data_IF_199511224317
#
_entry.id   IF_199511224317
#
_cell.length_a   1.000
_cell.length_b   1.000
_cell.length_c   1.000
_cell.angle_alpha   90.00
_cell.angle_beta   90.00
_cell.angle_gamma   90.00
#
_symmetry.space_group_name_H-M   'P 1'
#
loop_
_entity.id
_entity.type
_entity.pdbx_description
1 polymer ?
#
# COMPACT_ATOMS: atom_id res chain seq x y z
N UNK A 1 -0.19 15.52 6.30
CA UNK A 1 -1.08 15.75 5.93
C UNK A 1 -1.94 14.42 6.21
N UNK A 2 -3.07 13.94 5.06
CA UNK A 2 -3.55 13.11 5.00
C UNK A 2 -3.95 13.38 3.48
N UNK A 3 -3.75 12.41 2.52
CA UNK A 3 -3.46 12.37 1.06
C UNK A 3 -3.80 10.89 0.85
N UNK A 4 -5.06 11.03 -0.32
CA UNK A 4 -5.35 9.75 -1.04
C UNK A 4 -4.63 9.28 -2.47
N UNK A 5 -3.80 8.05 -2.53
CA UNK A 5 -3.39 7.86 -3.58
C UNK A 5 -4.27 6.70 -4.55
N UNK A 6 -4.32 7.36 -5.70
CA UNK A 6 -5.02 6.35 -6.63
C UNK A 6 -3.48 5.58 -7.44
N UNK A 7 -3.89 4.12 -7.54
CA UNK A 7 -2.68 3.69 -8.30
C UNK A 7 -3.48 2.74 -9.35
N UNK A 8 -3.51 2.95 -10.55
CA UNK A 8 -3.85 2.26 -11.69
C UNK A 8 -2.30 0.95 -12.09
N UNK A 9 -2.57 -0.07 -12.24
CA UNK A 9 -2.02 -1.14 -12.56
C UNK A 9 -2.60 -1.74 -14.03
N UNK A 10 -1.65 -2.38 -14.70
CA UNK A 10 -2.54 -3.50 -15.85
C UNK A 10 -2.31 -4.57 -15.07
N UNK A 11 -3.58 -5.57 -15.73
CA UNK A 11 -3.83 -6.79 -14.87
C UNK A 11 -2.84 -7.81 -15.04
N UNK A 12 -2.52 -8.38 -13.99
CA UNK A 12 -1.40 -9.30 -14.02
C UNK A 12 0.24 -8.73 -13.91
N UNK A 13 0.09 -7.12 -13.19
CA UNK A 13 1.60 -6.93 -13.02
C UNK A 13 1.27 -6.22 -11.67
N UNK A 14 1.99 -6.17 -11.13
CA UNK A 14 2.06 -6.01 -9.46
C UNK A 14 2.41 -4.10 -9.63
N UNK A 15 1.63 -3.46 -8.46
CA UNK A 15 2.20 -2.35 -7.97
C UNK A 15 3.29 -1.71 -7.95
N UNK A 16 4.64 -2.58 -7.08
CA UNK A 16 5.98 -2.26 -6.94
C UNK A 16 6.07 -1.62 -5.50
N UNK A 17 5.30 -2.08 -4.44
CA UNK A 17 4.51 -1.20 -3.53
C UNK A 17 4.88 -2.93 -2.19
N UNK A 18 5.82 -1.75 -1.34
CA UNK A 18 6.16 -3.04 0.06
C UNK A 18 5.81 -2.23 0.84
N UNK A 19 4.81 -3.23 1.62
CA UNK A 19 4.74 -2.57 2.92
C UNK A 19 5.48 -3.64 4.08
N UNK A 20 5.53 -2.65 5.37
CA UNK A 20 6.15 -2.83 6.63
C UNK A 20 5.03 -3.09 7.55
N UNK A 21 4.92 -3.60 8.57
CA UNK A 21 4.24 -3.12 9.87
C UNK A 21 2.64 -3.90 10.25
N UNK A 22 2.30 -3.59 11.24
CA UNK A 22 0.96 -4.56 11.24
C UNK A 22 0.82 -4.97 13.21
N UNK A 23 -0.40 -4.72 13.38
CA UNK A 23 -0.28 -4.81 14.55
C UNK A 23 0.31 -6.00 15.54
N UNK A 24 0.43 -6.75 14.41
CA UNK A 24 1.46 -8.13 15.18
C UNK A 24 2.97 -7.67 14.90
N UNK A 25 3.09 -6.40 14.44
CA UNK A 25 4.69 -6.13 14.29
C UNK A 25 4.92 -4.95 15.33
N UNK A 26 4.17 -4.52 16.19
CA UNK A 26 3.85 -3.17 17.21
C UNK A 26 4.76 -2.53 16.02
N UNK A 27 3.98 -2.03 15.17
CA UNK A 27 3.90 -0.72 14.14
C UNK A 27 3.30 -0.63 12.97
N UNK A 28 2.51 0.70 12.97
CA UNK A 28 1.65 1.12 12.12
C UNK A 28 2.67 0.11 10.38
N UNK A 29 1.16 -0.16 9.62
CA UNK A 29 1.77 -0.16 8.38
C UNK A 29 2.09 0.74 7.25
N UNK A 30 3.13 0.48 6.54
CA UNK A 30 4.07 1.72 6.17
C UNK A 30 4.57 1.14 4.73
N UNK A 31 4.57 2.22 3.77
CA UNK A 31 6.12 2.36 3.04
C UNK A 31 7.04 1.83 3.17
N UNK A 32 7.54 0.48 2.85
CA UNK A 32 8.68 0.40 3.15
C UNK A 32 9.81 0.05 2.24
N UNK A 33 9.20 0.31 0.83
CA UNK A 33 9.97 0.27 -0.49
C UNK A 33 9.04 0.59 -1.69
N UNK A 34 9.31 1.30 -2.69
CA UNK A 34 9.14 1.49 -4.05
C UNK A 34 9.50 1.10 -4.67
N UNK A 35 9.12 -0.23 -5.87
CA UNK A 35 9.89 -0.59 -6.68
C UNK A 35 10.59 0.71 -8.10
N UNK A 36 11.60 0.55 -8.34
CA UNK A 36 11.71 1.67 -9.93
C UNK A 36 10.97 1.07 -10.58
N UNK A 37 10.36 2.28 -11.48
CA UNK A 37 9.72 2.03 -12.89
C UNK A 37 8.27 1.63 -12.51
N UNK A 38 7.83 1.65 -11.15
CA UNK A 38 6.32 0.81 -10.89
C UNK A 38 5.58 2.16 -10.79
N UNK A 39 4.02 1.27 -11.02
CA UNK A 39 2.84 2.50 -10.83
C UNK A 39 3.16 3.48 -9.67
N UNK A 40 3.43 2.34 -8.64
CA UNK A 40 3.73 3.00 -6.85
C UNK A 40 4.95 4.17 -7.13
N UNK A 41 5.99 4.07 -7.50
CA UNK A 41 7.10 5.06 -7.70
C UNK A 41 6.78 5.95 -8.54
N UNK A 42 5.97 5.86 -10.11
CA UNK A 42 6.04 6.85 -10.54
C UNK A 42 4.29 7.83 -10.22
N UNK A 43 3.42 7.29 -9.14
CA UNK A 43 2.87 7.85 -8.79
C UNK A 43 3.28 9.64 -8.33
N UNK A 44 4.27 10.05 -7.88
CA UNK A 44 4.99 11.01 -7.29
C UNK A 44 4.39 11.59 -6.30
N UNK A 45 3.26 10.85 -5.71
CA UNK A 45 2.99 11.10 -4.39
C UNK A 45 3.29 10.30 -3.25
N UNK A 46 3.52 8.73 -3.40
CA UNK A 46 3.87 8.23 -2.24
C UNK A 46 5.58 7.84 -1.70
N UNK A 47 5.28 7.99 -0.71
CA UNK A 47 7.44 7.84 -0.24
C UNK A 47 7.41 6.78 0.20
N UNK A 48 8.85 6.60 0.77
CA UNK A 48 8.73 5.81 1.74
C UNK A 48 8.44 6.37 3.26
N UNK A 49 8.27 5.47 4.10
CA UNK A 49 7.51 5.66 5.56
C UNK A 49 6.16 6.40 5.56
N UNK A 50 5.76 6.63 4.17
CA UNK A 50 4.24 7.10 4.48
C UNK A 50 3.55 5.66 5.22
N UNK A 51 2.26 6.33 5.61
CA UNK A 51 1.61 5.52 6.93
C UNK A 51 0.28 5.47 5.73
N UNK A 52 0.16 3.65 5.77
CA UNK A 52 -1.32 3.34 5.13
C UNK A 52 -2.24 3.60 6.22
N UNK A 53 -3.46 4.09 5.82
CA UNK A 53 -4.08 4.51 6.98
C UNK A 53 -5.66 3.78 6.46
N UNK A 54 -6.09 3.79 5.29
CA UNK A 54 -7.18 2.51 4.51
C UNK A 54 -6.39 1.79 3.52
N UNK A 55 -7.02 1.27 3.01
CA UNK A 55 -6.59 0.43 1.39
C UNK A 55 -8.13 -0.02 0.83
N UNK A 56 -7.99 0.67 0.28
CA UNK A 56 -9.69 0.36 -0.55
C UNK A 56 -10.92 1.01 -0.02
N UNK A 57 -11.08 2.00 1.40
CA UNK A 57 -11.86 2.35 2.00
C UNK A 57 -11.80 1.52 3.52
N UNK A 58 -11.12 0.13 3.14
CA UNK A 58 -10.65 -0.40 4.47
C UNK A 58 -9.56 -0.03 5.43
N UNK A 59 -9.88 0.45 6.56
CA UNK A 59 -9.19 0.69 7.93
C UNK A 59 -8.11 -0.55 7.71
N UNK A 60 -6.72 0.14 7.65
CA UNK A 60 -5.34 -0.79 7.71
C UNK A 60 -5.48 -0.83 9.96
N UNK A 61 -6.03 0.29 10.71
CA UNK A 61 -5.75 0.05 11.75
C UNK A 61 -6.17 -1.26 12.41
N UNK A 62 -5.44 -2.13 13.30
CA UNK A 62 -5.58 -3.43 14.25
C UNK A 62 -5.59 -3.87 12.94
N UNK A 63 -5.04 -4.92 11.74
CA UNK A 63 -4.99 -5.35 10.88
C UNK A 63 -3.50 -5.83 11.27
N UNK A 64 -3.39 -7.35 10.97
CA UNK A 64 -1.73 -8.10 11.21
C UNK A 64 -1.45 -7.45 9.63
N UNK A 65 0.19 -7.74 9.36
CA UNK A 65 0.66 -7.57 8.54
C UNK A 65 0.23 -8.22 6.90
N UNK A 66 0.27 -9.57 7.40
CA UNK A 66 -0.44 -10.73 6.29
C UNK A 66 -1.90 -9.67 5.85
N UNK A 67 -2.93 -9.59 6.53
CA UNK A 67 -4.36 -8.70 6.18
C UNK A 67 -3.93 -7.44 5.59
N UNK A 68 -2.97 -6.72 5.68
CA UNK A 68 -2.92 -5.71 4.90
C UNK A 68 -1.97 -6.19 3.67
N UNK A 69 -1.67 -7.03 3.76
CA UNK A 69 -0.73 -7.85 2.21
C UNK A 69 -1.79 -8.09 1.47
N UNK A 70 -3.04 -9.10 2.33
CA UNK A 70 -3.78 -9.59 1.34
C UNK A 70 -5.09 -8.34 0.81
N UNK A 71 -5.03 -7.49 1.60
CA UNK A 71 -6.14 -5.96 0.85
C UNK A 71 -5.52 -5.65 -0.22
N UNK A 72 -4.30 -5.68 -0.47
CA UNK A 72 -3.52 -5.09 -1.43
C UNK A 72 -2.87 -5.94 -3.15
N UNK A 73 -2.93 -7.14 -2.60
CA UNK A 73 -2.97 -8.65 -3.78
C UNK A 73 -4.58 -8.27 -3.94
N UNK A 74 -5.30 -8.06 -3.32
CA UNK A 74 -7.32 -8.96 -3.80
C UNK A 74 -7.29 -7.42 -4.53
N UNK A 75 -6.68 -6.17 -4.50
CA UNK A 75 -6.49 -5.26 -5.61
C UNK A 75 -6.88 -5.67 -7.29
N UNK A 76 -7.49 -5.49 -8.09
CA UNK A 76 -7.24 -5.92 -9.45
C UNK A 76 -6.62 -4.49 -10.27
N UNK A 77 -6.94 -4.28 -11.14
CA UNK A 77 -6.36 -2.68 -11.44
C UNK A 77 -6.09 -1.35 -10.71
N UNK A 78 -7.11 -1.18 -9.97
CA UNK A 78 -6.94 0.12 -9.34
C UNK A 78 -6.90 0.09 -7.96
N UNK A 79 -6.23 -0.04 -6.95
CA UNK A 79 -6.36 0.78 -5.52
C UNK A 79 -6.51 2.43 -5.21
N UNK A 80 -7.00 2.19 -4.21
CA UNK A 80 -6.89 3.89 -3.43
C UNK A 80 -6.99 4.10 -1.98
#
# INVERSE_FOLDING_TARGET
>A
GRTTVELIKKEGTPLGLTISGGIDKDSKPKVAQLKPGSVAQKSDVLEIGDVLLAINGIKTAGLKHEQVIDLIKQVGDQLT
#
